data_IF_192597781870
#
_entry.id   IF_192597781870
#
_cell.length_a   1.000
_cell.length_b   1.000
_cell.length_c   1.000
_cell.angle_alpha   90.00
_cell.angle_beta   90.00
_cell.angle_gamma   90.00
#
_symmetry.space_group_name_H-M   'P 1'
#
loop_
_entity.id
_entity.type
_entity.pdbx_description
1 polymer ?
#
# COMPACT_ATOMS: atom_id res chain seq x y z
N UNK A 1 0.95 -8.63 11.99
CA UNK A 1 0.37 -7.40 10.85
C UNK A 1 0.77 -7.56 9.68
N UNK A 2 -0.03 -8.36 8.94
CA UNK A 2 0.85 -8.56 7.45
C UNK A 2 1.83 -7.46 6.91
N UNK A 3 2.98 -8.14 5.74
CA UNK A 3 3.60 -7.37 5.44
C UNK A 3 3.97 -8.67 4.28
N UNK A 4 4.11 -7.43 3.05
CA UNK A 4 4.88 -7.78 1.60
C UNK A 4 6.06 -7.54 1.75
N UNK A 5 6.62 -8.82 1.12
CA UNK A 5 7.94 -8.85 1.07
C UNK A 5 8.49 -9.26 -0.74
N UNK A 6 9.41 -8.89 -1.26
CA UNK A 6 9.66 -8.63 -3.14
C UNK A 6 11.34 -8.90 -3.11
N UNK A 7 11.61 -9.88 -4.11
CA UNK A 7 12.75 -10.20 -4.35
C UNK A 7 13.89 -9.24 -6.10
N UNK A 8 12.56 -8.34 -6.42
CA UNK A 8 12.77 -7.64 -7.09
C UNK A 8 13.48 -6.06 -6.93
N UNK A 9 14.57 -5.35 -7.34
CA UNK A 9 15.25 -4.19 -6.88
C UNK A 9 14.54 -2.83 -7.95
N UNK A 10 13.67 -2.98 -8.67
CA UNK A 10 13.23 -1.90 -9.29
C UNK A 10 11.37 -2.14 -9.17
N UNK A 11 10.72 -1.17 -9.33
CA UNK A 11 9.94 -1.01 -9.54
C UNK A 11 9.42 0.21 -10.33
N UNK A 12 9.10 -0.15 -11.74
CA UNK A 12 8.77 1.25 -12.78
C UNK A 12 7.15 2.00 -11.97
N UNK A 13 7.24 2.99 -12.92
CA UNK A 13 5.91 3.99 -12.83
C UNK A 13 4.86 3.39 -13.31
N UNK A 14 4.67 2.54 -14.78
CA UNK A 14 4.07 1.21 -15.61
C UNK A 14 3.44 0.45 -14.29
N UNK A 15 4.36 -0.27 -13.48
CA UNK A 15 3.98 -1.25 -12.59
C UNK A 15 3.34 -0.93 -11.24
N UNK A 16 3.56 0.52 -11.53
CA UNK A 16 3.04 1.35 -9.88
C UNK A 16 1.41 1.63 -10.14
N UNK A 17 1.20 2.06 -11.79
CA UNK A 17 0.25 1.89 -12.27
C UNK A 17 -0.83 0.97 -12.76
N UNK A 18 -0.40 -0.14 -12.80
CA UNK A 18 -1.19 -1.16 -12.98
C UNK A 18 -1.13 -2.03 -11.62
N UNK A 19 -0.82 -2.15 -10.89
CA UNK A 19 -0.94 -2.47 -9.45
C UNK A 19 -2.14 -1.63 -8.51
N UNK A 20 -1.95 -0.20 -8.76
CA UNK A 20 -3.32 0.74 -8.42
C UNK A 20 -4.33 0.24 -8.99
N UNK A 21 -4.23 0.22 -10.47
CA UNK A 21 -5.63 -0.45 -11.15
C UNK A 21 -6.25 -1.43 -10.52
N UNK A 22 -5.37 -2.48 -11.01
CA UNK A 22 -5.70 -3.71 -10.11
C UNK A 22 -6.31 -3.55 -8.98
N UNK A 23 -5.61 -2.84 -7.95
CA UNK A 23 -6.49 -3.05 -6.57
C UNK A 23 -7.87 -2.22 -6.59
N UNK A 24 -7.20 -1.17 -7.17
CA UNK A 24 -8.77 -0.59 -7.48
C UNK A 24 -10.15 -0.97 -8.14
N UNK A 25 -10.09 -2.03 -9.02
CA UNK A 25 -10.96 -3.02 -9.72
C UNK A 25 -11.49 -4.03 -9.09
N UNK A 26 -10.92 -4.48 -8.06
CA UNK A 26 -10.91 -6.03 -6.80
C UNK A 26 -11.50 -5.37 -5.28
N UNK A 27 -11.14 -4.26 -5.29
CA UNK A 27 -11.59 -3.74 -4.11
C UNK A 27 -12.87 -3.86 -3.74
N UNK A 28 -13.66 -3.55 -2.58
CA UNK A 28 -15.12 -3.53 -2.01
C UNK A 28 -15.26 -2.00 -2.45
N UNK A 29 -16.63 -2.02 -2.74
CA UNK A 29 -16.88 -0.56 -3.01
C UNK A 29 -17.00 0.44 -2.06
N UNK A 30 -16.84 -0.30 -0.61
CA UNK A 30 -16.71 0.47 0.63
C UNK A 30 -15.34 0.90 0.96
N UNK A 31 -14.23 0.51 0.35
CA UNK A 31 -12.91 0.79 0.30
C UNK A 31 -12.68 2.20 -0.29
N UNK A 32 -12.09 2.83 0.50
CA UNK A 32 -11.05 3.78 0.02
C UNK A 32 -10.43 3.13 -1.68
N UNK A 33 -9.28 4.05 -2.27
CA UNK A 33 -8.95 3.96 -3.65
C UNK A 33 -7.53 3.93 -2.60
N UNK A 34 -6.68 3.04 -3.24
CA UNK A 34 -5.31 2.87 -3.38
C UNK A 34 -4.65 3.81 -4.21
N UNK A 35 -3.61 4.76 -4.29
CA UNK A 35 -2.44 5.66 -4.77
C UNK A 35 -1.51 5.40 -3.87
N UNK A 36 -0.98 6.22 -5.35
CA UNK A 36 0.84 5.86 -4.88
C UNK A 36 1.42 7.25 -3.98
N UNK A 37 2.51 6.83 -3.30
CA UNK A 37 2.46 7.36 -2.02
C UNK A 37 4.07 8.13 -2.44
N UNK A 38 4.22 9.56 -2.92
CA UNK A 38 4.76 10.20 -2.77
C UNK A 38 5.65 10.65 -2.02
N UNK A 39 6.13 10.41 -0.90
CA UNK A 39 7.13 10.45 -0.08
C UNK A 39 8.49 9.66 -0.42
N UNK A 40 9.49 9.98 -0.15
CA UNK A 40 10.87 9.45 -0.84
C UNK A 40 11.34 8.32 -1.03
N UNK A 41 10.75 7.52 0.83
CA UNK A 41 10.77 6.04 -0.11
C UNK A 41 9.96 5.62 -0.79
N UNK A 42 8.69 6.24 -1.60
CA UNK A 42 7.68 5.64 -2.34
C UNK A 42 7.07 4.90 -1.53
N UNK A 43 5.88 3.74 -2.40
CA UNK A 43 5.05 2.84 -1.88
C UNK A 43 3.37 2.84 -2.26
N UNK A 44 2.69 2.71 -1.06
CA UNK A 44 1.05 3.03 -1.33
C UNK A 44 0.48 3.42 -0.47
N UNK A 45 -0.77 4.30 -0.39
CA UNK A 45 -1.50 5.06 0.37
C UNK A 45 -3.14 5.03 0.44
N UNK A 46 -3.51 4.84 1.16
CA UNK A 46 -5.25 4.60 0.98
C UNK A 46 -5.61 6.42 1.64
N UNK A 47 -5.96 7.28 1.26
CA UNK A 47 -6.61 8.21 1.90
C UNK A 47 -7.69 7.62 3.35
N UNK A 48 -7.73 8.54 4.42
CA UNK A 48 -8.94 7.91 5.30
C UNK A 48 -10.04 9.16 4.73
N UNK A 49 -11.12 8.60 5.09
CA UNK A 49 -12.92 9.33 4.92
C UNK A 49 -12.23 10.18 6.38
N UNK A 50 -13.21 11.67 6.84
CA UNK A 50 -13.01 12.26 7.71
C UNK A 50 -13.34 11.82 8.81
N UNK A 51 -14.34 10.87 9.08
CA UNK A 51 -14.83 10.70 10.62
C UNK A 51 -13.21 9.65 10.81
N UNK A 52 -12.70 8.91 10.20
CA UNK A 52 -11.50 8.09 10.39
C UNK A 52 -10.54 9.21 10.77
N UNK A 53 -10.46 10.46 10.89
CA UNK A 53 -9.52 11.37 11.15
C UNK A 53 -9.51 11.66 12.77
N UNK A 54 -8.76 10.63 13.64
CA UNK A 54 -8.85 10.74 15.17
C UNK A 54 -8.59 12.37 15.84
N UNK A 55 -7.37 12.84 15.18
CA UNK A 55 -6.59 14.28 15.44
C UNK A 55 -6.88 14.96 14.85
N UNK A 56 -6.83 16.45 14.80
CA UNK A 56 -6.79 17.97 14.10
C UNK A 56 -5.19 17.65 13.17
N UNK A 57 -5.39 17.47 12.14
CA UNK A 57 -4.78 16.90 11.13
C UNK A 57 -3.73 17.78 11.17
N UNK A 58 -2.18 17.34 11.95
CA UNK A 58 -1.13 18.48 11.60
C UNK A 58 -0.03 18.12 10.46
N UNK A 59 -0.26 16.45 10.11
CA UNK A 59 0.42 16.39 8.97
C UNK A 59 -0.14 15.31 8.04
N UNK A 60 0.26 15.17 6.35
CA UNK A 60 -0.57 14.39 5.79
C UNK A 60 -0.36 12.79 6.15
N UNK A 61 0.50 12.66 7.03
CA UNK A 61 0.63 10.79 7.54
C UNK A 61 -1.10 10.64 8.34
N UNK A 62 -1.49 11.99 8.72
CA UNK A 62 -2.49 11.79 9.52
C UNK A 62 -3.52 10.98 9.20
N UNK A 63 -3.77 11.68 7.90
CA UNK A 63 -5.07 11.22 6.83
C UNK A 63 -4.93 10.49 6.23
N UNK A 64 -4.10 9.49 5.81
CA UNK A 64 -3.71 8.56 5.05
C UNK A 64 -3.37 7.16 6.31
N UNK A 65 -4.05 6.04 5.13
CA UNK A 65 -2.62 4.53 5.84
C UNK A 65 -2.41 4.39 4.90
N UNK A 66 -0.99 4.15 4.96
CA UNK A 66 0.31 3.43 4.39
C UNK A 66 1.29 2.71 4.18
N UNK A 67 1.62 2.17 3.32
CA UNK A 67 2.65 1.40 3.62
C UNK A 67 3.96 1.99 2.42
N UNK A 68 5.67 2.10 2.95
CA UNK A 68 6.80 2.39 2.43
C UNK A 68 7.56 1.26 2.37
N UNK A 69 8.22 1.71 1.05
CA UNK A 69 9.25 0.66 0.87
C UNK A 69 10.34 0.83 1.83
N UNK A 70 10.89 -0.24 2.21
CA UNK A 70 11.97 -1.00 3.20
C UNK A 70 12.53 -1.70 3.09
N UNK A 71 14.00 -1.96 2.54
CA UNK A 71 14.95 -3.17 2.33
C UNK A 71 13.99 -4.68 2.25
N UNK A 72 13.60 -4.26 0.70
CA UNK A 72 12.36 -4.92 -0.26
C UNK A 72 11.11 -5.73 0.67
N UNK A 73 10.93 -4.58 1.49
CA UNK A 73 9.42 -5.08 2.08
C UNK A 73 8.67 -3.66 1.70
N UNK A 74 7.29 -3.89 1.61
CA UNK A 74 6.20 -2.74 2.38
C UNK A 74 6.41 -2.86 3.58
N UNK A 75 6.62 -1.69 4.31
CA UNK A 75 6.24 -1.68 5.71
C UNK A 75 5.56 -0.68 6.41
N UNK A 76 4.54 -0.92 6.94
CA UNK A 76 3.73 0.47 8.04
C UNK A 76 4.59 1.30 8.00
N UNK A 77 4.25 2.78 7.68
CA UNK A 77 4.72 4.35 8.85
C UNK A 77 4.71 3.47 10.15
N UNK A 78 6.06 4.07 10.47
CA UNK A 78 6.26 4.30 11.75
C UNK A 78 5.31 4.66 12.80
N UNK A 79 4.36 5.92 12.60
CA UNK A 79 3.83 6.91 12.93
C UNK A 79 2.90 7.43 12.35
N UNK A 80 2.37 6.58 11.27
CA UNK A 80 1.06 6.31 10.51
C UNK A 80 -0.06 5.51 10.31
N UNK A 81 -1.07 5.46 10.24
CA UNK A 81 -1.81 3.98 10.26
C UNK A 81 -1.45 3.10 9.25
N UNK A 82 -1.20 1.99 9.19
CA UNK A 82 -1.00 1.19 7.83
C UNK A 82 -2.31 0.53 7.86
N UNK A 83 -2.21 0.18 6.14
CA UNK A 83 -3.16 -0.68 5.77
C UNK A 83 -3.65 -2.31 6.92
N UNK A 84 -4.83 -2.61 6.76
CA UNK A 84 -5.62 -3.50 7.37
C UNK A 84 -5.48 -4.98 6.51
N UNK A 85 -5.23 -6.45 7.54
CA UNK A 85 -4.73 -7.47 6.13
C UNK A 85 -5.69 -7.45 5.22
N UNK A 86 -7.03 -7.17 4.98
CA UNK A 86 -7.51 -7.51 3.79
C UNK A 86 -7.24 -6.77 3.24
N UNK A 87 -6.82 -5.08 2.79
CA UNK A 87 -6.00 -4.17 2.25
C UNK A 87 -5.05 -4.73 2.00
N UNK A 88 -3.70 -5.46 2.77
CA UNK A 88 -2.72 -5.71 2.79
C UNK A 88 -2.39 -6.91 1.81
N UNK A 89 -3.53 -7.74 1.42
CA UNK A 89 -3.86 -8.60 0.92
C UNK A 89 -4.32 -8.56 -0.64
N UNK A 90 -4.96 -7.69 -0.65
CA UNK A 90 -5.38 -7.09 -2.25
C UNK A 90 -4.33 -6.67 -2.59
N UNK A 91 -3.13 -5.93 -2.01
CA UNK A 91 -2.56 -5.51 -2.15
C UNK A 91 -1.19 -6.19 -2.88
N UNK A 92 -1.29 -7.36 -1.89
CA UNK A 92 -0.09 -8.21 -2.52
C UNK A 92 -0.90 -9.11 -3.64
N UNK A 93 -1.87 -9.20 -3.71
CA UNK A 93 -2.49 -10.14 -5.41
C UNK A 93 -2.53 -9.02 -6.48
N UNK A 94 -2.61 -7.75 -5.97
CA UNK A 94 -1.92 -6.75 -7.10
C UNK A 94 -0.91 -6.83 -7.85
N UNK A 95 0.08 -7.11 -6.65
CA UNK A 95 1.52 -6.91 -6.91
C UNK A 95 2.02 -7.92 -7.53
N UNK A 96 1.47 -9.70 -7.25
CA UNK A 96 1.34 -10.90 -8.04
C UNK A 96 1.41 -10.65 -9.45
N UNK A 97 0.26 -10.03 -9.58
CA UNK A 97 -0.32 -9.55 -11.30
C UNK A 97 0.42 -9.36 -11.63
N UNK A 98 1.01 -7.99 -11.43
CA UNK A 98 2.38 -7.26 -12.28
C UNK A 98 3.73 -7.74 -12.43
N UNK A 99 3.93 -8.22 -11.29
CA UNK A 99 5.27 -9.25 -11.06
C UNK A 99 4.94 -10.69 -11.00
N UNK A 100 6.25 -11.59 -11.64
CA UNK A 100 6.30 -13.12 -11.15
C UNK A 100 5.95 -13.25 -9.84
N UNK A 101 4.78 -14.07 -9.97
CA UNK A 101 4.35 -14.40 -8.20
C UNK A 101 5.68 -15.02 -7.91
N UNK A 102 6.88 -15.26 -8.24
CA UNK A 102 7.51 -16.18 -6.96
C UNK A 102 8.37 -14.50 -6.51
N UNK A 103 8.34 -13.54 -7.14
CA UNK A 103 8.62 -12.58 -6.74
C UNK A 103 8.00 -11.26 -5.80
N UNK A 104 7.51 -11.65 -5.24
CA UNK A 104 6.47 -11.49 -3.90
C UNK A 104 5.74 -12.33 -3.07
N UNK A 105 5.89 -12.23 -1.60
CA UNK A 105 5.56 -12.74 -0.39
C UNK A 105 4.90 -11.77 0.59
N UNK A 106 3.98 -13.06 1.28
CA UNK A 106 3.21 -12.25 2.25
C UNK A 106 3.48 -12.97 3.45
N UNK A 107 3.86 -11.99 4.49
CA UNK A 107 4.25 -13.13 5.65
C UNK A 107 3.26 -12.44 6.66
N UNK A 108 2.54 -12.80 7.87
CA UNK A 108 1.74 -12.66 9.10
C UNK A 108 2.53 -11.80 10.14
#
# INVERSE_FOLDING_TARGET
MMQITVTFDVITPTQIEQTISYYNQHKSDDWNRLEKNEVAEGGFCIALKPEEITRMSYTINDSIKQVRWHQKRLVGGKYGKSLNDAETQLLYEALCSVFDGDCVKIQN
#
